data_IF_190260542071
#
_entry.id   IF_190260542071
#
_cell.length_a   1.000
_cell.length_b   1.000
_cell.length_c   1.000
_cell.angle_alpha   90.00
_cell.angle_beta   90.00
_cell.angle_gamma   90.00
#
_symmetry.space_group_name_H-M   'P 1'
#
loop_
_entity.id
_entity.type
_entity.pdbx_description
1 polymer ?
#
# COMPACT_ATOMS: atom_id res chain seq x y z
N UNK A 1 -52.76 2.14 23.23
CA UNK A 1 -51.73 1.22 22.91
C UNK A 1 -50.50 0.66 23.54
N UNK A 2 -50.22 -0.28 24.69
CA UNK A 2 -49.11 -0.60 25.22
C UNK A 2 -48.43 -1.23 24.19
N UNK A 3 -47.21 -0.25 24.00
CA UNK A 3 -46.02 -1.32 23.11
C UNK A 3 -44.34 -1.05 23.92
N UNK A 4 -43.76 -1.91 23.46
CA UNK A 4 -42.46 -1.92 23.81
C UNK A 4 -41.27 -2.58 22.13
N UNK A 5 -40.38 -2.67 22.44
CA UNK A 5 -39.24 -2.89 21.42
C UNK A 5 -38.18 -3.90 22.15
N UNK A 6 -38.45 -5.27 21.33
CA UNK A 6 -37.88 -6.38 21.51
C UNK A 6 -37.15 -6.79 20.29
N UNK A 7 -35.93 -7.45 20.51
CA UNK A 7 -35.33 -7.96 18.86
C UNK A 7 -36.23 -9.47 18.50
N UNK A 8 -36.55 -9.56 17.19
CA UNK A 8 -37.27 -10.35 16.61
C UNK A 8 -36.51 -10.93 15.82
N UNK A 9 -36.93 -12.15 15.22
CA UNK A 9 -36.46 -12.33 14.47
C UNK A 9 -37.30 -12.17 12.96
N UNK A 10 -36.66 -11.38 11.96
CA UNK A 10 -37.58 -10.91 10.94
C UNK A 10 -37.30 -11.82 9.26
N UNK A 11 -37.56 -12.63 8.24
CA UNK A 11 -37.29 -12.59 7.58
C UNK A 11 -37.57 -11.77 6.24
N UNK A 12 -36.60 -11.04 5.73
CA UNK A 12 -37.11 -10.38 4.47
C UNK A 12 -36.77 -11.10 2.71
N UNK A 13 -37.14 -11.04 1.89
CA UNK A 13 -36.39 -11.37 0.06
C UNK A 13 -35.89 -10.37 -0.18
N UNK A 14 -34.72 -10.79 -0.11
CA UNK A 14 -33.64 -9.96 -1.23
C UNK A 14 -32.90 -10.77 -2.30
N UNK A 15 -33.72 -9.88 -3.11
CA UNK A 15 -33.65 -10.28 -4.51
C UNK A 15 -34.03 -11.98 -4.68
N UNK A 16 -33.40 -12.91 -4.96
CA UNK A 16 -33.69 -14.26 -4.64
C UNK A 16 -33.61 -15.08 -3.54
N UNK A 17 -32.87 -14.69 -2.33
CA UNK A 17 -32.72 -15.05 -1.52
C UNK A 17 -33.88 -14.55 -0.40
N UNK A 18 -34.28 -15.63 0.84
CA UNK A 18 -34.80 -15.54 1.77
C UNK A 18 -33.76 -15.04 2.66
N UNK A 19 -33.82 -14.20 3.63
CA UNK A 19 -32.83 -13.22 4.87
C UNK A 19 -33.30 -13.13 6.29
N UNK A 20 -32.90 -14.15 6.98
CA UNK A 20 -33.25 -13.82 8.21
C UNK A 20 -32.25 -12.95 9.35
N UNK A 21 -33.16 -12.14 10.28
CA UNK A 21 -31.69 -11.29 10.72
C UNK A 21 -33.04 -11.27 12.10
N UNK A 22 -31.83 -11.17 13.09
CA UNK A 22 -32.63 -10.58 14.39
C UNK A 22 -32.69 -9.00 14.60
N UNK A 23 -33.13 -8.49 14.65
CA UNK A 23 -33.35 -6.51 14.93
C UNK A 23 -34.10 -6.52 15.52
N UNK A 24 -34.40 -5.33 15.89
CA UNK A 24 -35.17 -4.39 17.28
C UNK A 24 -36.34 -4.60 16.13
N UNK A 25 -37.85 -4.64 16.99
CA UNK A 25 -38.97 -4.69 16.46
C UNK A 25 -39.56 -3.41 17.19
N UNK A 26 -41.13 -3.16 17.26
CA UNK A 26 -41.92 -2.30 18.00
C UNK A 26 -42.62 -3.37 17.82
N UNK A 27 -43.45 -4.00 19.23
CA UNK A 27 -44.12 -5.12 19.79
C UNK A 27 -45.44 -4.67 20.32
N UNK A 28 -46.56 -4.99 19.72
CA UNK A 28 -48.11 -4.54 20.42
C UNK A 28 -48.09 -5.59 22.00
N UNK A 29 -48.49 -5.31 22.95
CA UNK A 29 -48.48 -5.94 24.09
C UNK A 29 -49.57 -7.05 24.19
N UNK A 30 -50.21 -6.85 23.33
CA UNK A 30 -51.82 -7.36 23.50
C UNK A 30 -51.62 -8.28 22.58
N UNK A 31 -51.04 -8.42 21.54
CA UNK A 31 -51.18 -9.20 20.74
C UNK A 31 -50.04 -9.84 20.21
N UNK A 32 -49.20 -9.55 20.75
CA UNK A 32 -47.52 -10.05 20.56
C UNK A 32 -47.31 -9.84 19.14
N UNK A 33 -47.61 -8.68 18.49
CA UNK A 33 -47.54 -8.95 17.06
C UNK A 33 -46.15 -7.80 16.67
N UNK A 34 -45.43 -7.59 15.24
CA UNK A 34 -44.33 -6.49 14.98
C UNK A 34 -45.43 -5.39 14.63
N UNK A 35 -45.22 -4.54 14.70
CA UNK A 35 -46.25 -3.16 14.70
C UNK A 35 -45.12 -2.67 13.46
N UNK A 36 -45.40 -1.90 12.30
CA UNK A 36 -44.86 -1.27 11.27
C UNK A 36 -43.89 -0.22 12.38
N UNK A 37 -42.39 -0.24 12.40
CA UNK A 37 -42.09 1.67 12.52
C UNK A 37 -41.34 1.83 11.56
N UNK A 38 -41.04 2.92 11.05
CA UNK A 38 -40.18 3.38 9.95
C UNK A 38 -38.37 3.70 10.07
N UNK A 39 -38.60 3.28 11.41
CA UNK A 39 -37.03 3.56 11.11
C UNK A 39 -35.96 2.21 11.97
N UNK A 40 -37.06 1.13 12.70
CA UNK A 40 -36.15 -0.11 13.11
C UNK A 40 -37.28 -0.82 11.93
N UNK A 41 -37.78 -0.67 11.07
CA UNK A 41 -37.93 -1.23 10.00
C UNK A 41 -36.61 -1.41 9.01
N UNK A 42 -36.78 -0.07 8.82
CA UNK A 42 -35.30 0.06 8.05
C UNK A 42 -34.10 -0.51 8.44
N UNK A 43 -33.61 -0.41 9.42
CA UNK A 43 -32.70 -1.29 10.41
C UNK A 43 -32.37 -2.28 10.25
N UNK A 44 -33.48 -3.23 10.42
CA UNK A 44 -33.99 -4.60 10.24
C UNK A 44 -33.79 -5.25 8.91
N UNK A 45 -34.07 -4.33 7.72
CA UNK A 45 -34.16 -4.03 6.34
C UNK A 45 -32.36 -4.34 5.93
N UNK A 46 -31.63 -2.97 6.51
CA UNK A 46 -30.16 -2.74 6.33
C UNK A 46 -28.97 -3.75 6.61
N UNK A 47 -29.66 -4.26 8.15
CA UNK A 47 -29.16 -5.92 8.55
C UNK A 47 -29.58 -7.05 8.21
N UNK A 48 -30.55 -7.38 6.85
CA UNK A 48 -30.57 -8.04 6.09
C UNK A 48 -29.88 -7.55 4.90
N UNK A 49 -29.62 -6.71 4.30
CA UNK A 49 -28.88 -6.34 3.25
C UNK A 49 -27.55 -6.68 3.46
N UNK A 50 -26.99 -6.08 5.13
CA UNK A 50 -25.20 -6.65 5.12
C UNK A 50 -25.28 -8.33 5.38
N UNK A 51 -26.29 -8.81 5.57
CA UNK A 51 -26.16 -10.28 5.49
C UNK A 51 -25.69 -11.08 3.94
N UNK A 52 -26.85 -10.19 3.27
CA UNK A 52 -26.96 -10.55 1.88
C UNK A 52 -25.25 -10.39 1.14
N UNK A 53 -24.93 -9.02 1.54
CA UNK A 53 -23.55 -8.71 1.08
C UNK A 53 -22.47 -9.50 0.93
N UNK A 54 -22.65 -10.14 3.04
CA UNK A 54 -21.46 -11.07 3.55
C UNK A 54 -21.90 -12.24 2.89
N UNK A 55 -22.50 -12.84 2.29
CA UNK A 55 -23.00 -13.80 1.85
C UNK A 55 -22.36 -14.19 0.71
N UNK A 56 -22.86 -12.93 -0.59
CA UNK A 56 -22.74 -12.75 -1.86
C UNK A 56 -21.20 -12.28 -2.24
N UNK A 57 -20.20 -11.66 -0.85
CA UNK A 57 -18.97 -11.21 -1.28
C UNK A 57 -19.27 -9.43 -2.07
N UNK A 58 -20.64 -9.06 -2.02
CA UNK A 58 -20.47 -7.65 -2.38
C UNK A 58 -20.00 -6.50 -1.36
N UNK A 59 -19.41 -5.29 -2.03
CA UNK A 59 -18.68 -4.34 -1.67
C UNK A 59 -20.15 -3.77 -0.75
N UNK A 60 -19.52 -3.16 0.45
CA UNK A 60 -19.86 -2.29 1.27
C UNK A 60 -20.18 -1.04 1.21
N UNK A 61 -20.92 -0.27 1.50
CA UNK A 61 -21.16 1.32 1.59
C UNK A 61 -19.85 1.91 1.87
N UNK A 62 -19.42 1.49 3.34
CA UNK A 62 -18.46 1.66 3.86
C UNK A 62 -16.88 1.67 2.55
N UNK A 63 -16.64 0.49 2.43
CA UNK A 63 -15.74 -0.03 1.77
C UNK A 63 -15.65 0.97 0.42
N UNK A 64 -17.08 1.54 -0.08
CA UNK A 64 -16.86 1.89 -1.59
C UNK A 64 -16.71 3.16 -1.38
N UNK A 65 -17.09 4.47 0.10
CA UNK A 65 -16.64 5.48 0.49
C UNK A 65 -15.04 5.40 0.41
N UNK A 66 -14.77 4.41 1.65
CA UNK A 66 -13.40 4.42 1.36
C UNK A 66 -12.06 3.98 0.52
N UNK A 67 -12.12 3.71 -0.68
CA UNK A 67 -11.75 3.34 -2.12
C UNK A 67 -12.04 5.15 -2.66
N UNK A 68 -13.09 5.45 -2.46
CA UNK A 68 -13.90 7.06 -3.32
C UNK A 68 -12.87 8.11 -2.75
N UNK A 69 -12.34 7.92 -1.44
CA UNK A 69 -11.59 8.88 -1.02
C UNK A 69 -10.47 8.87 -0.92
N UNK A 70 -9.76 7.62 -0.92
CA UNK A 70 -8.52 7.14 -1.30
C UNK A 70 -7.89 8.15 -2.79
N UNK A 71 -9.28 8.15 -3.55
CA UNK A 71 -8.16 8.82 -4.54
C UNK A 71 -9.24 10.14 -5.09
N UNK A 72 -9.30 10.64 -3.88
CA UNK A 72 -10.04 12.10 -3.98
C UNK A 72 -11.10 12.17 -4.91
N UNK A 73 -11.85 10.90 -5.09
CA UNK A 73 -13.49 11.59 -5.69
C UNK A 73 -14.55 12.07 -5.59
N UNK A 74 -15.52 12.43 -5.91
CA UNK A 74 -16.63 13.01 -5.59
C UNK A 74 -17.98 11.70 -6.33
N UNK A 75 -18.89 11.70 -5.54
CA UNK A 75 -19.64 10.34 -6.13
C UNK A 75 -20.07 10.96 -8.22
N UNK A 76 -19.96 11.98 -8.16
CA UNK A 76 -20.34 12.64 -9.68
C UNK A 76 -18.58 12.06 -10.46
N UNK A 77 -17.48 12.20 -10.05
CA UNK A 77 -16.24 11.91 -10.57
C UNK A 77 -16.25 10.11 -10.58
N UNK A 78 -16.98 9.58 -9.55
CA UNK A 78 -17.14 8.17 -9.40
C UNK A 78 -17.78 7.75 -10.99
N UNK A 79 -19.23 8.28 -10.36
CA UNK A 79 -19.82 7.56 -11.68
C UNK A 79 -19.74 8.12 -12.97
N UNK A 80 -18.81 9.19 -13.47
CA UNK A 80 -18.13 9.50 -14.90
C UNK A 80 -17.78 8.52 -15.14
N UNK A 81 -16.23 8.06 -14.23
CA UNK A 81 -15.09 6.83 -14.55
C UNK A 81 -16.16 5.46 -14.70
N UNK A 82 -16.95 4.96 -13.73
CA UNK A 82 -17.75 3.72 -14.71
C UNK A 82 -18.95 4.13 -15.42
N UNK A 83 -18.93 4.96 -15.79
CA UNK A 83 -20.29 5.21 -17.11
C UNK A 83 -21.85 5.12 -16.83
N UNK A 84 -21.75 5.31 -15.45
CA UNK A 84 -23.14 5.19 -14.30
C UNK A 84 -24.06 6.63 -14.27
N UNK A 85 -24.91 6.85 -14.25
CA UNK A 85 -25.75 8.33 -13.52
C UNK A 85 -25.11 8.35 -12.21
N UNK A 86 -25.28 9.71 -11.79
CA UNK A 86 -24.46 9.76 -10.49
C UNK A 86 -25.25 9.28 -8.90
N UNK A 87 -26.62 9.32 -9.66
CA UNK A 87 -27.90 8.72 -8.48
C UNK A 87 -27.50 7.24 -8.23
N UNK A 88 -26.76 6.59 -8.88
CA UNK A 88 -26.83 5.28 -9.02
C UNK A 88 -25.38 4.99 -7.89
N UNK A 89 -24.30 5.64 -7.68
CA UNK A 89 -23.27 5.84 -7.21
C UNK A 89 -23.54 6.15 -5.72
N UNK A 90 -24.60 7.09 -5.41
CA UNK A 90 -24.92 7.74 -4.42
C UNK A 90 -26.01 6.92 -3.63
N UNK A 91 -26.85 6.10 -4.25
CA UNK A 91 -27.58 5.29 -3.78
C UNK A 91 -26.45 3.72 -3.03
N UNK A 92 -25.39 3.45 -3.75
CA UNK A 92 -24.73 2.21 -3.37
C UNK A 92 -23.96 2.76 -2.05
N UNK A 93 -23.88 4.39 -1.57
CA UNK A 93 -23.17 4.11 -0.69
C UNK A 93 -24.24 4.78 0.34
N UNK A 94 -25.58 4.73 0.23
CA UNK A 94 -26.57 4.76 1.49
C UNK A 94 -26.85 3.26 1.24
N UNK A 95 -26.53 2.35 0.52
CA UNK A 95 -26.96 0.92 1.22
C UNK A 95 -27.76 0.20 0.03
N UNK A 96 -27.99 0.73 -0.88
CA UNK A 96 -28.70 -0.07 -1.80
C UNK A 96 -27.51 -1.20 -2.42
N UNK A 97 -28.21 -1.89 -3.07
CA UNK A 97 -27.16 -3.53 -3.39
C UNK A 97 -26.96 -3.06 -4.94
N UNK A 98 -25.48 -3.15 -5.51
CA UNK A 98 -24.84 -2.97 -6.75
C UNK A 98 -25.73 -4.40 -7.52
N UNK A 99 -25.74 -4.48 -8.60
CA UNK A 99 -25.42 -5.41 -9.59
C UNK A 99 -24.79 -6.18 -9.77
N UNK A 100 -24.24 -7.32 -9.83
CA UNK A 100 -23.22 -8.21 -10.33
C UNK A 100 -22.22 -7.60 -11.00
N UNK A 101 -22.55 -6.69 -12.10
CA UNK A 101 -21.61 -6.34 -12.94
C UNK A 101 -20.45 -5.06 -12.06
N UNK A 102 -21.23 -4.28 -11.77
CA UNK A 102 -21.31 -3.13 -11.06
C UNK A 102 -20.09 -3.28 -9.78
N UNK A 103 -20.96 -4.40 -8.94
CA UNK A 103 -20.11 -4.98 -7.93
C UNK A 103 -18.61 -5.04 -8.15
N UNK A 104 -18.57 -6.37 -9.37
CA UNK A 104 -16.88 -6.77 -9.98
C UNK A 104 -16.23 -5.34 -9.80
N UNK A 105 -16.80 -4.36 -10.84
CA UNK A 105 -15.99 -3.55 -11.27
C UNK A 105 -15.32 -2.76 -9.84
N UNK A 106 -16.46 -2.53 -8.79
CA UNK A 106 -16.17 -1.53 -7.68
C UNK A 106 -14.64 -2.51 -6.38
N UNK A 107 -15.21 -3.67 -6.82
CA UNK A 107 -14.14 -4.70 -6.07
C UNK A 107 -13.25 -4.30 -6.70
N UNK A 108 -12.75 -4.87 -8.40
CA UNK A 108 -11.62 -4.18 -8.58
C UNK A 108 -10.98 -3.28 -8.42
N UNK A 109 -11.56 -2.16 -8.66
CA UNK A 109 -11.13 -0.71 -8.32
C UNK A 109 -10.73 -0.33 -7.18
N UNK A 110 -11.62 -1.11 -5.94
CA UNK A 110 -11.13 -1.43 -4.53
C UNK A 110 -9.60 -1.83 -4.43
N UNK A 111 -9.64 -3.55 -4.97
CA UNK A 111 -8.73 -4.28 -4.46
C UNK A 111 -7.27 -3.71 -5.57
N UNK A 112 -7.31 -3.85 -6.55
CA UNK A 112 -6.08 -3.31 -7.53
C UNK A 112 -6.14 -2.45 -7.77
N UNK A 113 -5.03 -1.20 -7.62
CA UNK A 113 -4.62 0.13 -7.60
C UNK A 113 -4.29 0.18 -9.18
N UNK A 114 -3.57 -0.82 -9.79
CA UNK A 114 -3.29 -0.63 -11.34
C UNK A 114 -4.49 -0.44 -12.02
N UNK A 115 -5.61 -1.38 -11.72
CA UNK A 115 -6.05 -1.44 -12.73
C UNK A 115 -7.24 -0.06 -12.29
N UNK A 116 -7.43 0.68 -11.60
CA UNK A 116 -8.17 1.66 -11.07
C UNK A 116 -7.48 2.80 -11.55
N UNK A 117 -5.57 3.33 -11.77
CA UNK A 117 -5.15 3.83 -12.47
C UNK A 117 -5.22 3.71 -14.07
N UNK A 118 -5.57 2.66 -14.78
CA UNK A 118 -5.65 2.39 -16.15
C UNK A 118 -6.97 2.76 -16.28
N UNK A 119 -7.97 2.68 -15.71
CA UNK A 119 -9.61 2.97 -15.98
C UNK A 119 -9.66 4.15 -15.61
N UNK A 120 -8.79 4.68 -14.78
CA UNK A 120 -8.61 7.13 -15.03
C UNK A 120 -8.02 7.21 -16.50
N UNK A 121 -7.14 7.25 -16.45
CA UNK A 121 -6.39 7.43 -18.05
C UNK A 121 -7.13 6.85 -19.38
N UNK A 122 -8.10 6.08 -18.95
CA UNK A 122 -9.11 5.88 -19.96
C UNK A 122 -10.23 6.47 -20.41
N UNK A 123 -10.88 6.85 -19.05
CA UNK A 123 -12.40 7.46 -18.52
C UNK A 123 -11.68 8.97 -18.31
N UNK A 124 -10.59 9.73 -18.36
CA UNK A 124 -10.16 10.69 -17.70
C UNK A 124 -10.80 11.77 -18.28
N UNK A 125 -10.41 11.77 -20.06
CA UNK A 125 -11.05 12.70 -21.03
C UNK A 125 -12.94 13.46 -20.58
N UNK A 126 -13.55 12.36 -20.10
CA UNK A 126 -14.85 12.41 -19.19
C UNK A 126 -14.61 13.43 -18.28
N UNK A 127 -14.29 13.79 -17.20
CA UNK A 127 -13.98 14.47 -16.07
C UNK A 127 -13.66 16.07 -16.69
N UNK A 128 -13.72 16.58 -15.17
CA UNK A 128 -13.42 17.75 -15.24
C UNK A 128 -12.02 18.39 -15.09
N UNK A 129 -11.42 18.96 -15.33
CA UNK A 129 -9.98 19.73 -15.57
C UNK A 129 -9.57 19.67 -13.71
N UNK A 130 -9.98 20.52 -13.33
CA UNK A 130 -10.31 19.96 -11.36
C UNK A 130 -10.72 18.94 -10.78
N UNK A 131 -11.49 18.18 -11.37
CA UNK A 131 -11.23 16.65 -10.83
C UNK A 131 -10.07 16.01 -11.20
N UNK A 132 -9.77 15.74 -12.55
CA UNK A 132 -8.53 15.40 -12.90
C UNK A 132 -7.20 15.36 -12.14
N UNK A 133 -6.85 17.01 -12.25
CA UNK A 133 -5.73 17.05 -10.87
C UNK A 133 -5.82 16.89 -10.09
N UNK A 134 -6.86 16.86 -9.48
CA UNK A 134 -7.09 16.21 -8.23
C UNK A 134 -6.90 14.24 -7.85
N UNK A 135 -7.46 13.96 -9.01
CA UNK A 135 -7.12 12.53 -9.16
C UNK A 135 -6.01 11.87 -9.36
N UNK A 136 -5.24 12.62 -10.20
CA UNK A 136 -3.42 12.13 -10.59
C UNK A 136 -2.91 13.04 -9.37
N UNK A 137 -2.93 13.28 -8.78
CA UNK A 137 -2.25 14.31 -7.60
C UNK A 137 -2.81 12.83 -6.47
N UNK A 138 -3.98 11.96 -6.91
CA UNK A 138 -3.95 11.27 -5.30
C UNK A 138 -3.24 9.77 -6.22
N UNK A 139 -3.35 9.55 -8.05
CA UNK A 139 -2.70 8.59 -7.99
C UNK A 139 -1.01 8.87 -8.47
N UNK A 140 -0.71 9.64 -8.13
CA UNK A 140 1.29 9.93 -8.22
C UNK A 140 1.64 9.01 -7.04
N UNK A 141 1.07 9.83 -5.79
CA UNK A 141 1.20 9.01 -4.67
C UNK A 141 0.98 7.33 -4.50
N UNK A 142 -0.08 7.00 -5.24
CA UNK A 142 -0.15 5.33 -5.24
C UNK A 142 0.66 4.96 -6.22
N UNK A 143 1.24 5.52 -7.48
CA UNK A 143 2.15 4.90 -8.12
C UNK A 143 3.09 5.30 -7.96
N UNK A 144 3.66 5.86 -6.98
CA UNK A 144 5.05 5.76 -6.44
C UNK A 144 5.27 4.08 -5.50
N UNK A 145 3.78 4.27 -4.70
CA UNK A 145 4.24 3.07 -4.11
C UNK A 145 3.96 1.43 -4.80
N UNK A 146 3.34 1.40 -5.71
CA UNK A 146 3.11 0.84 -6.51
C UNK A 146 4.33 0.29 -7.23
N UNK A 147 4.79 0.93 -8.09
CA UNK A 147 6.17 0.88 -8.59
C UNK A 147 7.51 0.50 -7.37
N UNK A 148 7.50 1.39 -6.33
CA UNK A 148 8.27 0.44 -5.27
C UNK A 148 8.02 -0.50 -5.02
N UNK A 149 6.85 -0.90 -4.79
CA UNK A 149 6.49 -2.48 -4.12
C UNK A 149 7.22 -3.41 -5.18
N UNK A 150 6.86 -2.95 -6.57
CA UNK A 150 7.25 -3.61 -7.30
C UNK A 150 8.58 -4.18 -7.86
N UNK A 151 9.49 -2.94 -7.63
CA UNK A 151 10.51 -3.05 -7.48
C UNK A 151 11.38 -3.83 -6.10
N UNK A 152 11.05 -3.75 -5.06
CA UNK A 152 10.82 -4.43 -4.27
C UNK A 152 10.56 -5.79 -4.40
N UNK A 153 9.34 -6.18 -4.86
CA UNK A 153 9.34 -7.75 -5.21
C UNK A 153 9.86 -8.67 -5.75
N UNK A 154 10.32 -7.88 -7.21
CA UNK A 154 11.27 -8.31 -8.29
C UNK A 154 12.51 -8.55 -7.50
N UNK A 155 13.60 -7.40 -6.94
CA UNK A 155 14.68 -7.63 -5.98
C UNK A 155 14.55 -8.65 -4.92
N UNK A 156 12.92 -9.34 -4.12
CA UNK A 156 13.40 -10.54 -3.57
C UNK A 156 13.06 -11.35 -4.57
N UNK A 157 12.27 -11.25 -5.12
CA UNK A 157 12.21 -12.81 -6.01
C UNK A 157 13.22 -13.34 -6.77
N UNK A 158 14.28 -12.29 -6.78
CA UNK A 158 15.08 -12.97 -8.05
C UNK A 158 16.78 -12.90 -6.83
N UNK A 159 16.47 -12.77 -5.65
CA UNK A 159 17.44 -13.00 -4.43
C UNK A 159 17.12 -14.21 -3.70
N UNK A 160 15.93 -14.81 -4.07
CA UNK A 160 15.42 -15.83 -2.63
C UNK A 160 15.72 -15.87 -1.68
N UNK A 161 15.18 -14.46 -0.84
CA UNK A 161 15.59 -13.48 0.36
C UNK A 161 14.15 -14.21 1.54
N UNK A 162 13.98 -15.24 0.78
CA UNK A 162 12.98 -16.20 1.82
C UNK A 162 13.42 -16.93 2.75
N UNK A 163 14.96 -17.43 2.47
CA UNK A 163 15.92 -18.44 3.26
C UNK A 163 16.61 -17.46 3.65
N UNK A 164 17.44 -18.48 4.61
CA UNK A 164 18.89 -17.70 4.85
C UNK A 164 19.91 -18.32 4.70
N UNK A 165 20.98 -17.36 3.99
CA UNK A 165 21.96 -17.81 3.62
C UNK A 165 23.50 -17.12 3.88
N UNK A 166 24.13 -17.74 3.32
CA UNK A 166 26.02 -17.09 3.49
C UNK A 166 26.00 -15.77 3.04
N UNK A 167 25.38 -15.52 1.58
CA UNK A 167 25.10 -14.45 0.96
C UNK A 167 24.68 -13.31 1.33
N UNK A 168 23.51 -13.38 2.13
CA UNK A 168 23.06 -12.56 2.61
C UNK A 168 22.99 -12.04 4.57
N UNK A 169 24.19 -12.96 4.73
CA UNK A 169 24.45 -13.28 6.21
C UNK A 169 23.79 -13.43 6.74
N UNK A 170 22.52 -14.72 7.12
CA UNK A 170 21.93 -14.96 7.33
C UNK A 170 20.70 -14.08 8.33
N UNK A 171 20.10 -13.03 7.05
CA UNK A 171 19.33 -12.05 7.82
C UNK A 171 18.35 -12.16 6.16
N UNK A 172 17.33 -11.72 7.01
CA UNK A 172 15.55 -11.45 6.13
C UNK A 172 16.40 -9.92 5.65
N UNK A 173 16.38 -9.48 4.12
CA UNK A 173 16.58 -8.27 3.93
C UNK A 173 15.26 -6.86 4.67
N UNK A 174 15.60 -6.07 5.34
CA UNK A 174 15.44 -4.91 5.63
C UNK A 174 15.56 -3.83 4.31
N UNK A 175 14.35 -3.41 3.66
CA UNK A 175 14.55 -2.28 3.42
C UNK A 175 14.67 -0.93 3.80
N UNK A 176 14.50 -0.73 4.95
CA UNK A 176 14.64 0.66 6.67
C UNK A 176 16.03 0.38 6.44
N UNK A 177 16.41 -0.60 6.63
CA UNK A 177 18.04 -0.35 7.27
C UNK A 177 19.18 -0.35 5.81
N UNK A 178 18.67 -1.37 4.90
CA UNK A 178 19.51 -0.83 3.75
C UNK A 178 19.79 0.46 3.30
N UNK A 179 18.21 1.14 3.26
CA UNK A 179 17.59 2.61 3.38
C UNK A 179 18.73 3.32 3.69
N UNK A 180 18.64 3.41 5.28
CA UNK A 180 19.04 4.42 5.77
C UNK A 180 20.55 3.72 6.09
N UNK A 181 21.36 2.63 5.83
CA UNK A 181 22.93 2.64 5.52
C UNK A 181 23.41 3.19 4.06
N UNK A 182 22.38 3.31 2.82
CA UNK A 182 22.93 4.31 2.12
C UNK A 182 22.89 5.86 2.22
N UNK A 183 21.61 6.29 3.47
CA UNK A 183 21.52 8.13 3.47
C UNK A 183 22.99 7.84 4.10
N UNK A 184 23.60 7.25 5.20
CA UNK A 184 24.40 7.26 6.40
C UNK A 184 25.46 7.70 5.34
N UNK A 185 26.08 6.88 4.03
CA UNK A 185 27.04 6.77 3.61
C UNK A 185 26.89 7.94 2.73
N UNK A 186 26.31 8.21 1.89
CA UNK A 186 26.25 9.24 0.61
C UNK A 186 26.06 10.46 1.83
N UNK A 187 25.68 10.90 2.83
CA UNK A 187 25.48 12.06 4.03
C UNK A 187 27.15 12.44 4.17
N UNK A 188 28.02 10.88 4.30
CA UNK A 188 29.81 11.21 5.70
C UNK A 188 30.64 10.99 4.17
N UNK A 189 30.04 10.89 2.94
CA UNK A 189 31.48 10.68 1.53
C UNK A 189 30.46 11.38 0.67
N UNK A 190 31.55 12.58 0.75
CA UNK A 190 30.91 13.80 -0.40
C UNK A 190 31.76 13.14 -1.88
N UNK A 191 31.00 13.21 -3.08
CA UNK A 191 30.93 12.38 -3.66
C UNK A 191 31.26 11.12 -4.17
N UNK A 192 30.10 10.55 -3.45
CA UNK A 192 30.37 8.89 -3.20
C UNK A 192 30.21 8.41 -4.88
N UNK A 193 30.77 7.28 -5.46
CA UNK A 193 30.43 6.72 -6.36
C UNK A 193 29.39 5.68 -6.04
N UNK A 194 28.79 5.28 -7.39
CA UNK A 194 28.40 3.73 -6.61
C UNK A 194 29.20 2.27 -6.45
N UNK A 195 30.55 2.45 -7.08
CA UNK A 195 30.93 1.68 -6.94
C UNK A 195 31.52 1.52 -5.57
N UNK A 196 31.77 3.00 -4.96
CA UNK A 196 32.54 2.82 -3.84
C UNK A 196 31.45 2.61 -2.71
N UNK A 197 29.85 3.11 -2.86
CA UNK A 197 28.91 2.72 -2.07
C UNK A 197 28.74 0.82 -2.16
N UNK A 198 28.64 0.77 -3.28
CA UNK A 198 28.35 -0.98 -3.40
C UNK A 198 29.64 -1.50 -2.28
N UNK A 199 31.04 -1.29 -2.43
CA UNK A 199 32.03 -2.07 -1.44
C UNK A 199 31.62 -1.31 0.30
N UNK A 200 30.98 -0.09 0.01
CA UNK A 200 30.75 0.53 1.75
C UNK A 200 29.85 -0.43 2.57
N UNK A 201 28.49 -0.79 1.36
CA UNK A 201 27.48 -1.59 1.93
C UNK A 201 28.13 -3.23 2.24
N UNK A 202 28.87 -3.86 1.50
CA UNK A 202 29.57 -4.68 1.63
C UNK A 202 30.37 -5.07 3.04
N UNK A 203 31.38 -4.25 2.77
CA UNK A 203 32.27 -4.19 4.25
C UNK A 203 31.45 -4.12 5.25
N UNK A 204 30.28 -3.33 5.49
CA UNK A 204 29.38 -2.91 6.54
C UNK A 204 28.67 -4.12 7.01
N UNK A 205 27.89 -5.29 6.36
CA UNK A 205 26.86 -6.32 6.53
C UNK A 205 27.96 -7.06 6.81
N UNK A 206 28.99 -7.72 5.78
CA UNK A 206 30.30 -8.31 6.53
C UNK A 206 31.07 -7.98 7.75
N UNK A 207 31.53 -7.24 8.22
CA UNK A 207 31.92 -6.86 9.49
C UNK A 207 30.81 -6.92 10.78
N UNK A 208 29.69 -6.55 10.60
CA UNK A 208 28.90 -7.12 11.42
C UNK A 208 28.20 -7.83 11.76
N UNK A 209 28.41 -9.18 10.30
CA UNK A 209 28.11 -10.88 10.58
C UNK A 209 29.32 -11.16 11.29
N UNK A 210 30.76 -10.65 10.88
CA UNK A 210 32.06 -11.18 11.78
C UNK A 210 31.54 -10.86 13.93
N UNK A 211 31.46 -10.09 13.79
CA UNK A 211 31.00 -9.73 15.22
C UNK A 211 29.58 -10.55 15.61
N UNK A 212 28.61 -10.07 14.81
CA UNK A 212 27.35 -10.52 15.70
C UNK A 212 26.51 -12.01 14.79
N UNK A 213 27.15 -12.68 13.91
CA UNK A 213 26.59 -13.75 13.43
C UNK A 213 25.62 -13.57 12.01
N UNK A 214 25.37 -12.15 12.20
CA UNK A 214 23.69 -11.93 11.77
C UNK A 214 24.28 -10.35 10.38
N UNK A 215 24.10 -10.37 9.63
CA UNK A 215 24.63 -8.61 8.65
C UNK A 215 23.20 -7.75 9.25
N UNK A 216 23.37 -6.39 8.82
CA UNK A 216 22.86 -5.25 9.30
C UNK A 216 21.66 -5.69 8.19
N UNK A 217 22.07 -5.26 7.11
CA UNK A 217 20.46 -4.61 6.14
C UNK A 217 19.96 -6.61 5.36
N UNK A 218 20.41 -7.57 5.85
CA UNK A 218 20.12 -8.69 5.18
C UNK A 218 20.26 -8.80 3.20
N UNK A 219 21.30 -7.89 2.93
CA UNK A 219 21.47 -7.51 1.50
C UNK A 219 22.02 -8.66 1.29
N UNK A 220 21.73 -9.58 0.20
CA UNK A 220 22.29 -10.42 -0.84
C UNK A 220 23.62 -9.78 -1.60
N UNK A 221 24.96 -10.27 -1.51
CA UNK A 221 26.17 -9.63 -2.45
C UNK A 221 26.23 -10.83 -2.97
N UNK A 222 27.03 -10.64 -4.30
CA UNK A 222 27.30 -11.87 -5.70
C UNK A 222 29.18 -11.14 -5.55
N UNK A 223 29.68 -12.16 -5.98
CA UNK A 223 31.03 -11.96 -6.41
C UNK A 223 30.88 -11.18 -8.23
N UNK A 224 31.31 -9.73 -8.46
CA UNK A 224 31.50 -8.92 -9.50
C UNK A 224 32.74 -9.00 -10.09
N UNK A 225 33.26 -8.27 -11.59
CA UNK A 225 34.30 -8.30 -11.78
C UNK A 225 34.95 -7.35 -10.85
N UNK A 226 34.64 -6.25 -10.12
CA UNK A 226 35.59 -5.60 -9.21
C UNK A 226 35.22 -6.05 -7.66
N UNK A 227 34.77 -6.74 -7.39
CA UNK A 227 34.86 -7.31 -6.19
C UNK A 227 33.38 -7.82 -5.80
N UNK A 228 32.80 -7.70 -4.74
CA UNK A 228 31.48 -7.99 -4.09
C UNK A 228 30.50 -7.05 -4.17
N UNK A 229 29.62 -7.05 -4.75
CA UNK A 229 28.51 -6.02 -4.55
C UNK A 229 27.39 -6.37 -4.64
N UNK A 230 26.47 -5.88 -3.82
CA UNK A 230 24.88 -6.51 -3.77
C UNK A 230 24.29 -6.77 -4.76
N UNK A 231 23.91 -7.64 -4.83
CA UNK A 231 23.09 -8.71 -5.74
C UNK A 231 21.68 -7.74 -6.86
N UNK A 232 21.59 -7.42 -7.71
CA UNK A 232 20.50 -6.68 -8.13
C UNK A 232 20.18 -4.85 -7.77
N UNK A 233 21.57 -4.62 -7.35
CA UNK A 233 21.79 -3.30 -6.75
C UNK A 233 21.15 -1.89 -7.45
N UNK A 234 20.64 -2.04 -8.79
CA UNK A 234 20.43 -1.31 -9.76
C UNK A 234 18.78 -1.36 -9.10
N UNK A 235 18.11 -2.35 -9.02
CA UNK A 235 16.45 -2.36 -8.57
C UNK A 235 16.67 -1.74 -7.33
N UNK A 236 17.28 -1.95 -6.60
CA UNK A 236 17.25 -1.16 -5.12
C UNK A 236 17.21 0.24 -5.01
N UNK A 237 18.50 1.04 -5.96
CA UNK A 237 18.90 2.43 -6.06
C UNK A 237 17.78 3.19 -7.23
N UNK A 238 17.13 1.94 -7.93
CA UNK A 238 15.77 3.17 -8.65
C UNK A 238 14.99 3.01 -7.77
N UNK A 239 14.69 1.78 -7.01
CA UNK A 239 13.82 2.50 -5.85
C UNK A 239 14.02 3.47 -4.88
N UNK A 240 15.07 3.09 -4.24
CA UNK A 240 15.40 4.60 -3.63
C UNK A 240 15.41 6.42 -4.50
N UNK A 241 15.50 5.95 -5.53
CA UNK A 241 15.07 6.94 -6.34
C UNK A 241 13.76 7.59 -6.44
N UNK A 242 12.77 6.44 -7.03
CA UNK A 242 11.13 6.49 -7.13
C UNK A 242 10.83 7.38 -5.82
N UNK A 243 11.53 6.84 -4.82
CA UNK A 243 11.00 6.75 -3.45
C UNK A 243 11.24 8.31 -2.78
N UNK A 244 12.39 9.17 -3.76
CA UNK A 244 12.75 10.48 -3.04
C UNK A 244 14.01 10.53 -1.98
N UNK A 245 14.52 9.31 -2.13
CA UNK A 245 15.88 9.37 -0.51
C UNK A 245 16.76 9.12 -1.07
N UNK A 246 17.23 9.46 -2.38
CA UNK A 246 18.37 9.53 -3.00
C UNK A 246 18.41 10.28 -4.34
N UNK A 247 19.28 11.18 -5.08
CA UNK A 247 19.62 11.35 -6.29
C UNK A 247 20.68 11.10 -6.49
N UNK A 248 20.89 11.19 -8.10
CA UNK A 248 22.42 10.68 -8.73
C UNK A 248 22.57 12.37 -9.71
N UNK A 249 23.91 12.51 -9.85
CA UNK A 249 24.26 13.79 -10.57
C UNK A 249 25.44 13.44 -10.86
N UNK A 250 25.83 13.76 -12.23
CA UNK A 250 26.99 13.07 -12.77
C UNK A 250 28.59 14.10 -12.48
N UNK A 251 29.16 13.26 -12.04
CA UNK A 251 30.87 13.74 -11.80
C UNK A 251 30.94 15.13 -13.05
N UNK A 252 31.74 16.17 -12.07
CA UNK A 252 32.43 17.17 -12.83
C UNK A 252 33.14 17.09 -14.24
N UNK A 253 34.05 15.61 -14.55
CA UNK A 253 34.50 15.53 -15.15
C UNK A 253 33.42 14.50 -16.51
N UNK A 254 32.58 14.41 -16.12
CA UNK A 254 31.32 14.04 -16.89
C UNK A 254 31.34 12.15 -17.07
N UNK A 255 32.50 11.52 -16.01
CA UNK A 255 32.68 10.03 -16.07
C UNK A 255 31.84 10.00 -14.34
N UNK A 256 30.66 9.01 -14.95
CA UNK A 256 29.93 8.68 -13.74
C UNK A 256 29.06 9.19 -13.22
N UNK A 257 28.62 8.77 -12.17
CA UNK A 257 27.58 9.36 -11.14
C UNK A 257 28.14 9.44 -9.42
N UNK A 258 27.45 10.65 -9.11
CA UNK A 258 27.96 10.21 -7.84
C UNK A 258 26.07 10.71 -6.89
N UNK A 259 26.11 10.30 -5.68
CA UNK A 259 24.41 9.96 -5.10
C UNK A 259 24.58 11.14 -3.92
N UNK A 260 23.55 11.81 -3.84
CA UNK A 260 23.44 12.60 -3.12
C UNK A 260 22.11 12.25 -2.21
N UNK A 261 22.30 12.72 -0.94
CA UNK A 261 20.78 12.36 0.23
C UNK A 261 19.88 13.64 -0.59
N UNK A 262 18.93 13.14 -0.29
CA UNK A 262 17.26 14.10 -0.08
C UNK A 262 16.70 13.50 1.34
N UNK A 263 16.99 13.04 2.05
CA UNK A 263 16.34 12.41 3.51
C UNK A 263 17.95 12.47 4.94
N UNK A 264 17.23 12.45 5.55
CA UNK A 264 18.15 12.21 6.71
C UNK A 264 17.87 10.78 7.30
N UNK A 265 19.16 10.36 7.85
CA UNK A 265 19.02 8.72 8.19
C UNK A 265 18.75 9.03 9.42
N UNK A 266 17.68 7.62 9.65
CA UNK A 266 17.14 7.66 10.94
C UNK A 266 18.55 6.86 11.89
N UNK A 267 19.13 7.33 12.89
CA UNK A 267 19.86 7.29 13.65
C UNK A 267 19.45 5.89 15.13
N UNK A 268 18.23 5.84 15.39
CA UNK A 268 17.58 4.86 16.20
C UNK A 268 17.63 3.49 15.78
N UNK A 269 17.31 3.64 14.21
CA UNK A 269 17.75 2.21 13.89
C UNK A 269 18.46 1.45 13.73
N UNK A 270 19.76 2.24 13.95
CA UNK A 270 21.17 1.79 14.39
C UNK A 270 21.51 1.82 15.44
N UNK A 271 21.02 2.18 17.28
CA UNK A 271 21.19 2.03 18.68
C UNK A 271 22.25 1.14 18.68
N UNK A 272 22.35 -0.27 18.09
CA UNK A 272 23.85 -0.82 18.29
C UNK A 272 24.68 -0.96 17.42
N UNK A 273 24.62 -0.05 16.29
CA UNK A 273 25.36 0.81 15.39
C UNK A 273 26.48 2.08 15.12
N UNK A 274 25.67 2.65 16.60
CA UNK A 274 26.10 3.83 16.38
C UNK A 274 27.93 3.56 16.99
N UNK A 275 27.89 3.06 17.95
CA UNK A 275 29.36 2.49 18.75
C UNK A 275 30.63 2.39 17.15
N UNK A 276 29.95 1.27 16.39
CA UNK A 276 30.27 1.26 15.31
C UNK A 276 30.72 1.57 13.73
N UNK A 277 29.61 2.42 14.00
CA UNK A 277 29.60 3.75 12.97
C UNK A 277 31.00 4.88 12.64
N UNK A 278 31.24 4.67 13.96
CA UNK A 278 32.30 5.32 14.30
C UNK A 278 33.54 4.88 14.15
N UNK A 279 33.64 3.96 13.59
CA UNK A 279 34.77 3.26 12.88
C UNK A 279 34.64 3.26 11.42
N UNK A 280 33.40 3.33 10.24
CA UNK A 280 33.50 3.03 8.91
C UNK A 280 33.90 4.15 8.08
N UNK A 281 34.19 5.35 8.88
CA UNK A 281 35.67 6.40 8.70
C UNK A 281 36.86 5.64 8.38
N UNK A 282 37.16 5.02 9.12
CA UNK A 282 38.82 4.18 8.79
C UNK A 282 38.94 3.09 8.07
N UNK A 283 38.07 3.01 6.95
CA UNK A 283 37.90 2.04 5.96
C UNK A 283 39.64 3.35 4.75
N UNK A 284 40.74 3.27 5.08
CA UNK A 284 41.67 3.82 4.33
C UNK A 284 41.28 3.54 2.85
N UNK A 285 41.39 4.45 1.92
CA UNK A 285 41.69 4.54 0.39
C UNK A 285 42.71 3.15 0.10
N UNK A 286 42.43 2.13 -0.38
CA UNK A 286 42.89 1.22 -1.27
C UNK A 286 42.32 1.40 -2.76
#
# INVERSE_FOLDING_TARGET
>A
MTTHIEKRKQTFKVRDENITVEADALIDDKTNKILFDLDLDNQAIDLAFNVYRRKNNLISPAEMVAFRKKYQLSQRSLAKLLDVGSATIARYEKGVLPSESINNLLRKIKDDSSYFVGLFHQNKSKLSAKDQKKIEAAISKVDKQIKGDSLLNAYLFRNQNDQHTIEDGFSKFDLDKFTNMVLYFVQHNPKLSKTRLNKLLFYSDFRFFKENSVSISGTTYIHDYYGPVPSDFELLYTLLKDSDEVETKPFGDGHGEMFISTQEFNKNLFRKLQEQVSHFGKIKKS
#
